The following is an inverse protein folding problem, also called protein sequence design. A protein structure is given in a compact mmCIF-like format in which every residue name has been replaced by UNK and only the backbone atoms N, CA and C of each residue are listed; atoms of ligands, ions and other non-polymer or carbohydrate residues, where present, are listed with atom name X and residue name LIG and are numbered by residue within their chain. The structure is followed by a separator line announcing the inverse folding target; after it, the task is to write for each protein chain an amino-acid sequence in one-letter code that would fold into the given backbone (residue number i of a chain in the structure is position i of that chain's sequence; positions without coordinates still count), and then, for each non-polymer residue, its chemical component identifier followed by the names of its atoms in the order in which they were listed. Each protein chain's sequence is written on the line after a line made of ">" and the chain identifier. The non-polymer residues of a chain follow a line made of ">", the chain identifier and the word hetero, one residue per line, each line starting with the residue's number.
data_IF_663831855101
#
_entry.id   IF_663831855101
#
_cell.length_a   1.000
_cell.length_b   1.000
_cell.length_c   1.000
_cell.angle_alpha   90.00
_cell.angle_beta   90.00
_cell.angle_gamma   90.00
#
_symmetry.space_group_name_H-M   'P 1'
#
loop_
_entity.id
_entity.type
_entity.pdbx_description
1 polymer ?
#
# COMPACT_ATOMS: atom_id res chain seq x y z
N UNK A 1 7.37 -37.31 -36.91
CA UNK A 1 6.25 -36.10 -36.54
C UNK A 1 6.06 -36.78 -34.90
N UNK A 2 7.19 -35.70 -34.12
CA UNK A 2 7.38 -35.66 -32.77
C UNK A 2 6.03 -34.92 -32.53
N UNK A 3 5.49 -35.07 -31.06
CA UNK A 3 4.56 -34.92 -30.18
C UNK A 3 4.41 -33.84 -29.95
N UNK A 4 3.85 -32.37 -30.52
CA UNK A 4 3.79 -31.24 -29.75
C UNK A 4 3.80 -31.33 -28.12
N UNK A 5 4.81 -31.37 -27.15
CA UNK A 5 4.63 -31.05 -25.86
C UNK A 5 3.48 -29.83 -25.65
N UNK A 6 3.01 -30.47 -25.12
CA UNK A 6 2.15 -29.06 -24.68
C UNK A 6 2.87 -28.16 -23.42
N UNK A 7 2.72 -27.45 -23.49
CA UNK A 7 3.53 -26.48 -22.37
C UNK A 7 3.36 -26.78 -20.85
N UNK A 8 2.51 -27.14 -21.06
CA UNK A 8 1.46 -27.32 -19.28
C UNK A 8 2.65 -28.21 -18.46
N UNK A 9 3.41 -28.68 -19.04
CA UNK A 9 4.81 -29.49 -18.63
C UNK A 9 5.96 -28.78 -17.76
N UNK A 10 5.84 -27.55 -17.84
CA UNK A 10 7.56 -26.87 -18.09
C UNK A 10 7.02 -26.17 -16.60
N UNK A 11 5.92 -25.14 -16.62
CA UNK A 11 5.81 -24.41 -15.21
C UNK A 11 5.32 -24.73 -14.16
N UNK A 12 4.66 -26.30 -14.07
CA UNK A 12 4.59 -26.98 -13.01
C UNK A 12 6.03 -27.18 -12.19
N UNK A 13 7.09 -27.80 -12.93
CA UNK A 13 8.21 -28.01 -12.60
C UNK A 13 9.37 -26.92 -12.17
N UNK A 14 8.99 -25.51 -12.59
CA UNK A 14 9.60 -24.33 -12.61
C UNK A 14 8.77 -23.82 -11.01
N UNK A 15 7.42 -23.65 -10.64
CA UNK A 15 6.34 -22.56 -10.45
C UNK A 15 6.04 -23.58 -8.99
N UNK A 16 6.51 -24.61 -8.55
CA UNK A 16 5.76 -26.26 -8.23
C UNK A 16 3.75 -25.81 -8.49
N UNK A 17 3.45 -27.24 -8.51
CA UNK A 17 1.90 -27.80 -8.68
C UNK A 17 0.96 -26.77 -8.22
N UNK A 18 1.46 -26.76 -6.91
CA UNK A 18 0.62 -26.10 -5.42
C UNK A 18 0.34 -24.71 -5.87
N UNK A 19 1.02 -23.80 -6.50
CA UNK A 19 0.98 -22.37 -7.18
C UNK A 19 0.19 -22.53 -8.29
N UNK A 20 0.29 -23.32 -9.48
CA UNK A 20 -0.28 -23.45 -10.97
C UNK A 20 -1.89 -23.98 -10.56
N UNK A 21 -1.99 -24.86 -9.50
CA UNK A 21 -3.24 -25.28 -9.05
C UNK A 21 -4.19 -24.01 -8.84
N UNK A 22 -3.45 -22.78 -8.38
CA UNK A 22 -4.45 -21.39 -8.08
C UNK A 22 -4.91 -21.03 -9.22
N UNK A 23 -4.32 -21.73 -10.43
CA UNK A 23 -4.68 -20.71 -12.07
C UNK A 23 -5.54 -21.95 -12.77
N UNK A 24 -5.27 -23.19 -12.25
CA UNK A 24 -6.72 -24.08 -12.87
C UNK A 24 -8.19 -24.14 -13.26
N UNK A 25 -8.57 -22.94 -12.56
CA UNK A 25 -9.89 -22.78 -12.96
C UNK A 25 -10.09 -22.17 -14.13
N UNK A 26 -9.25 -21.70 -14.78
CA UNK A 26 -9.28 -20.89 -16.22
C UNK A 26 -8.88 -22.01 -17.25
N UNK A 27 -8.88 -21.58 -18.53
CA UNK A 27 -9.15 -22.07 -19.67
C UNK A 27 -7.59 -21.95 -20.26
N UNK A 28 -7.04 -20.95 -20.06
CA UNK A 28 -5.40 -20.55 -20.01
C UNK A 28 -4.85 -20.56 -18.73
N UNK A 29 -4.44 -21.45 -17.66
CA UNK A 29 -3.57 -21.04 -16.86
C UNK A 29 -2.62 -19.99 -16.63
N UNK A 30 -1.38 -20.19 -17.75
CA UNK A 30 -0.55 -19.88 -17.59
C UNK A 30 -0.81 -17.97 -18.49
N UNK A 31 -1.74 -17.53 -19.58
CA UNK A 31 -1.89 -16.58 -18.95
C UNK A 31 -2.73 -15.67 -18.05
N UNK A 32 -3.41 -16.29 -17.30
CA UNK A 32 -4.10 -15.69 -15.65
C UNK A 32 -3.10 -15.97 -14.74
N UNK A 33 -1.78 -16.45 -15.10
CA UNK A 33 -0.79 -16.46 -13.70
C UNK A 33 0.37 -15.55 -14.17
N UNK A 34 0.31 -14.77 -15.71
CA UNK A 34 1.37 -14.28 -16.00
C UNK A 34 0.18 -12.41 -15.74
N UNK A 35 -0.77 -12.46 -16.50
CA UNK A 35 -1.79 -11.44 -15.77
C UNK A 35 -1.89 -11.20 -14.58
N UNK A 36 -1.77 -12.11 -13.40
CA UNK A 36 -2.23 -11.63 -12.15
C UNK A 36 -0.48 -11.41 -11.53
N UNK A 37 0.72 -11.71 -12.04
CA UNK A 37 1.88 -10.91 -11.90
C UNK A 37 1.71 -9.66 -12.43
N UNK A 38 1.58 -9.28 -13.45
CA UNK A 38 1.43 -8.21 -13.86
C UNK A 38 0.57 -7.10 -13.20
N UNK A 39 -0.78 -7.47 -12.67
CA UNK A 39 -1.74 -6.55 -12.11
C UNK A 39 -1.25 -6.32 -10.47
N UNK A 40 -0.36 -7.74 -10.23
CA UNK A 40 0.41 -7.45 -8.56
C UNK A 40 1.41 -6.59 -9.11
N UNK A 41 2.17 -6.61 -9.59
CA UNK A 41 3.19 -5.29 -9.70
C UNK A 41 3.07 -3.85 -9.73
N UNK A 42 1.69 -3.93 -11.49
CA UNK A 42 1.34 -2.48 -11.12
C UNK A 42 0.46 -2.02 -9.65
N UNK A 43 0.01 -2.50 -9.09
CA UNK A 43 -0.61 -2.36 -7.62
C UNK A 43 0.64 -1.82 -6.49
N UNK A 44 2.01 -2.80 -6.63
CA UNK A 44 3.03 -2.27 -6.02
C UNK A 44 3.39 -1.05 -6.43
N UNK A 45 3.57 -0.16 -7.36
CA UNK A 45 3.36 0.56 -8.13
C UNK A 45 2.91 1.90 -7.37
N UNK A 46 1.58 2.01 -7.87
CA UNK A 46 0.39 2.66 -7.29
C UNK A 46 1.22 2.79 -5.64
N UNK A 47 1.13 1.47 -5.00
CA UNK A 47 1.11 1.14 -3.57
C UNK A 47 2.39 2.96 -3.45
N UNK A 48 3.75 2.26 -4.09
CA UNK A 48 4.96 3.13 -3.59
C UNK A 48 4.71 4.32 -3.82
N UNK A 49 4.14 5.03 -4.29
CA UNK A 49 3.76 6.22 -4.49
C UNK A 49 2.56 6.86 -3.63
N UNK A 50 1.83 5.95 -3.14
CA UNK A 50 0.92 6.16 -1.69
C UNK A 50 1.76 6.15 -0.65
N UNK A 51 3.19 4.74 -0.21
CA UNK A 51 3.74 4.94 0.94
C UNK A 51 4.68 6.12 1.01
N UNK A 52 5.49 6.01 -0.09
CA UNK A 52 6.16 7.85 -0.16
C UNK A 52 5.65 9.20 0.06
N UNK A 53 4.32 9.45 -0.43
CA UNK A 53 3.53 10.53 -0.20
C UNK A 53 2.69 10.35 1.46
N UNK A 54 2.24 9.18 1.80
CA UNK A 54 2.17 9.21 3.27
C UNK A 54 3.30 9.31 4.19
N UNK A 55 4.45 9.13 4.05
CA UNK A 55 6.06 8.98 5.37
C UNK A 55 5.88 10.57 5.15
N UNK A 56 6.09 11.07 4.16
CA UNK A 56 5.88 12.57 3.78
C UNK A 56 5.17 13.47 4.62
N UNK A 57 4.10 13.05 4.48
CA UNK A 57 2.67 13.75 5.48
C UNK A 57 3.38 13.83 6.61
N UNK A 58 3.08 12.15 7.29
CA UNK A 58 3.63 12.51 8.73
C UNK A 58 4.67 12.96 8.87
N UNK A 59 5.94 13.01 8.36
CA UNK A 59 7.26 13.09 8.67
C UNK A 59 6.95 14.91 9.01
N UNK A 60 6.39 15.80 7.78
CA UNK A 60 5.95 16.67 7.89
C UNK A 60 5.62 17.37 9.04
N UNK A 61 4.27 16.40 8.96
CA UNK A 61 3.08 16.90 10.96
C UNK A 61 3.51 16.74 11.57
N UNK A 62 4.71 16.07 11.87
CA UNK A 62 5.19 15.27 13.58
C UNK A 62 6.30 15.57 13.85
N UNK A 63 7.31 16.04 13.02
CA UNK A 63 8.57 16.64 13.06
C UNK A 63 8.77 17.83 13.82
N UNK A 64 7.33 18.99 13.35
CA UNK A 64 7.46 20.19 14.03
C UNK A 64 7.21 20.25 15.57
N UNK A 65 6.79 18.99 16.02
CA UNK A 65 6.61 18.82 17.55
C UNK A 65 7.56 18.42 18.31
N UNK A 66 8.09 17.08 17.58
CA UNK A 66 8.89 16.20 18.31
C UNK A 66 10.69 16.07 17.77
N UNK A 67 10.62 16.97 16.94
CA UNK A 67 11.83 16.95 15.97
C UNK A 67 12.32 16.39 14.79
N UNK A 68 13.34 16.51 14.26
CA UNK A 68 13.35 15.44 13.03
C UNK A 68 13.77 14.23 13.36
N UNK A 69 13.68 13.56 14.80
CA UNK A 69 13.97 12.46 14.68
C UNK A 69 13.08 11.80 15.70
N UNK A 70 11.73 12.21 14.95
CA UNK A 70 10.61 12.08 15.84
C UNK A 70 9.99 10.31 16.72
N UNK A 71 11.03 9.58 15.32
CA UNK A 71 10.78 7.81 15.77
C UNK A 71 11.73 7.16 17.06
N UNK A 72 12.41 8.17 17.77
CA UNK A 72 13.29 7.98 18.77
C UNK A 72 12.74 8.98 19.99
N UNK A 73 11.54 9.56 19.92
CA UNK A 73 11.37 10.97 21.01
C UNK A 73 10.47 9.83 21.92
N UNK A 74 10.80 10.19 23.36
CA UNK A 74 10.42 9.47 24.29
C UNK A 74 8.99 9.72 24.74
N UNK A 75 8.24 10.74 24.06
CA UNK A 75 6.71 11.36 24.25
C UNK A 75 5.89 10.47 23.39
N UNK A 76 6.64 9.57 22.47
CA UNK A 76 5.47 8.88 21.47
C UNK A 76 5.59 7.54 21.98
N UNK A 77 4.69 6.84 22.52
CA UNK A 77 4.80 5.64 22.85
C UNK A 77 5.28 4.45 21.89
N UNK A 78 5.97 4.55 21.33
CA UNK A 78 6.75 3.05 20.27
C UNK A 78 6.96 1.85 20.81
N UNK A 79 6.02 1.21 20.85
CA UNK A 79 6.20 -0.26 21.15
C UNK A 79 7.30 -1.07 21.02
N UNK A 80 7.61 -2.56 21.39
CA UNK A 80 8.75 -2.66 21.20
C UNK A 80 8.80 -3.72 19.65
N UNK A 81 8.03 -3.37 18.60
CA UNK A 81 7.64 -4.41 17.44
C UNK A 81 7.84 -2.64 16.94
N UNK A 82 7.52 -1.80 16.57
CA UNK A 82 8.17 -0.25 16.76
C UNK A 82 9.30 0.37 16.45
N UNK A 83 9.85 -0.03 18.24
CA UNK A 83 11.19 -0.35 17.86
C UNK A 83 11.97 -0.65 17.49
N UNK A 84 11.79 -2.03 17.01
CA UNK A 84 12.61 -2.95 16.20
C UNK A 84 12.37 -2.42 14.64
N UNK A 85 11.54 -1.85 14.52
CA UNK A 85 11.56 -1.86 12.84
C UNK A 85 12.50 -0.86 12.64
N UNK A 86 12.19 0.54 13.78
CA UNK A 86 13.20 1.48 13.64
C UNK A 86 14.66 1.48 13.58
N UNK A 87 15.09 0.22 14.85
CA UNK A 87 16.74 0.06 14.68
C UNK A 87 16.83 -0.75 13.90
N UNK A 88 15.98 -1.46 12.73
CA UNK A 88 16.59 -2.30 11.35
C UNK A 88 16.67 -1.00 10.76
N UNK A 89 15.87 -0.33 10.55
CA UNK A 89 16.03 1.13 9.56
C UNK A 89 17.22 1.56 10.02
N UNK A 90 17.43 2.40 10.97
CA UNK A 90 18.94 2.86 11.21
C UNK A 90 19.83 2.00 11.14
N UNK A 91 20.26 0.46 11.18
CA UNK A 91 21.34 0.07 11.14
C UNK A 91 21.25 -0.07 9.20
N UNK A 92 20.14 -0.17 8.49
CA UNK A 92 20.36 -0.14 7.30
C UNK A 92 20.70 0.98 6.75
N UNK A 93 20.02 2.35 7.15
CA UNK A 93 20.22 3.97 6.35
C UNK A 93 22.49 3.85 7.15
N UNK A 94 22.42 3.44 8.01
CA UNK A 94 24.07 3.18 8.54
C UNK A 94 25.08 2.41 7.69
N UNK A 95 24.48 1.59 7.15
CA UNK A 95 25.64 0.83 6.66
C UNK A 95 26.99 1.27 6.40
N UNK A 96 26.74 2.96 5.28
CA UNK A 96 28.52 2.86 5.07
C UNK A 96 29.39 3.69 5.50
N UNK A 97 29.23 4.31 6.91
CA UNK A 97 30.45 4.86 7.56
C UNK A 97 29.71 5.34 8.98
N UNK A 98 30.54 4.90 9.91
CA UNK A 98 30.57 5.43 11.47
C UNK A 98 29.74 6.90 11.97
N UNK A 99 28.50 7.00 11.40
CA UNK A 99 28.22 8.36 11.58
C UNK A 99 26.67 8.35 11.63
N UNK A 100 26.25 9.10 12.68
CA UNK A 100 24.81 8.96 12.60
C UNK A 100 23.81 9.24 11.31
N UNK A 101 23.33 8.18 10.66
CA UNK A 101 22.05 8.72 9.68
C UNK A 101 21.70 9.59 9.53
N UNK A 102 21.50 10.86 8.40
CA UNK A 102 20.16 11.31 8.35
C UNK A 102 19.26 11.13 8.65
N UNK A 103 18.33 11.98 9.01
CA UNK A 103 17.09 11.36 9.91
C UNK A 103 16.15 10.90 8.53
N UNK A 104 15.76 11.39 7.73
CA UNK A 104 15.18 11.57 6.15
C UNK A 104 15.81 9.82 5.48
N UNK A 105 16.82 9.50 5.97
CA UNK A 105 17.23 8.18 5.15
C UNK A 105 16.53 6.92 6.22
N UNK A 106 16.83 7.41 7.49
CA UNK A 106 16.13 6.35 8.70
C UNK A 106 14.66 6.42 8.02
N UNK A 107 13.92 7.02 7.71
CA UNK A 107 12.64 7.25 7.03
C UNK A 107 12.90 6.69 5.89
N UNK A 108 13.04 7.07 4.75
CA UNK A 108 12.80 6.44 3.99
C UNK A 108 13.37 4.72 3.89
N UNK A 109 13.87 4.25 4.94
CA UNK A 109 14.11 2.56 5.30
C UNK A 109 12.98 2.01 6.14
N UNK A 110 12.31 2.85 6.54
CA UNK A 110 11.31 2.11 7.18
C UNK A 110 9.80 1.75 6.54
N UNK A 111 9.50 0.67 5.84
CA UNK A 111 8.60 -0.19 5.56
C UNK A 111 7.04 0.00 6.19
N UNK A 112 5.83 0.21 5.01
CA UNK A 112 4.77 0.23 4.78
C UNK A 112 4.20 -0.19 6.05
N UNK A 113 4.37 -1.24 6.72
CA UNK A 113 3.87 -1.92 8.32
C UNK A 113 4.45 -1.07 9.33
N UNK A 114 5.27 -0.27 9.18
CA UNK A 114 5.52 0.94 10.19
C UNK A 114 4.82 1.85 9.85
N UNK A 115 4.51 2.09 9.00
CA UNK A 115 3.53 3.24 9.04
C UNK A 115 1.98 3.34 9.02
N UNK A 116 1.29 2.22 8.72
CA UNK A 116 0.13 1.22 9.31
C UNK A 116 -0.13 1.61 10.31
N UNK A 117 1.24 1.25 11.37
CA UNK A 117 0.67 0.85 12.43
C UNK A 117 0.90 2.52 13.96
N UNK A 118 1.18 3.03 12.89
CA UNK A 118 1.01 4.73 13.50
C UNK A 118 -0.20 5.10 13.58
N UNK A 119 -1.46 4.73 12.99
CA UNK A 119 -2.61 5.07 12.80
C UNK A 119 -3.30 3.93 13.36
N UNK A 120 -2.93 3.11 14.36
CA UNK A 120 -3.30 2.51 15.62
C UNK A 120 -4.09 3.47 17.04
N UNK A 121 -4.69 2.73 17.92
CA UNK A 121 -4.95 3.29 19.06
C UNK A 121 -3.62 3.68 19.61
N UNK A 122 -2.85 3.38 19.93
CA UNK A 122 -1.56 3.22 20.82
C UNK A 122 -0.46 5.11 20.06
N UNK A 123 -1.11 5.46 19.16
CA UNK A 123 -0.64 6.59 18.83
C UNK A 123 -2.01 7.44 18.14
N UNK A 124 -3.17 7.45 18.59
CA UNK A 124 -3.82 8.17 18.73
C UNK A 124 -4.10 9.43 19.13
N UNK A 125 -3.54 9.92 20.26
CA UNK A 125 -2.80 11.03 21.40
C UNK A 125 -1.69 11.48 21.00
N UNK A 126 -1.14 11.15 20.12
CA UNK A 126 0.32 11.89 20.10
C UNK A 126 0.38 11.77 18.21
N UNK A 127 0.57 11.03 17.52
CA UNK A 127 0.73 10.83 15.40
C UNK A 127 -0.91 11.68 15.47
N UNK A 128 -1.67 10.94 15.49
CA UNK A 128 -2.64 10.84 14.42
C UNK A 128 -3.41 12.73 14.45
N UNK A 129 -3.49 13.53 15.93
CA UNK A 129 -4.05 14.92 15.60
C UNK A 129 -2.88 15.79 15.14
N UNK A 130 -2.06 15.22 15.07
CA UNK A 130 -0.76 16.10 14.35
C UNK A 130 -1.18 15.72 12.40
N UNK A 131 -1.30 14.42 12.16
CA UNK A 131 -1.35 13.67 10.49
C UNK A 131 -2.49 14.67 10.62
N UNK A 132 -3.83 14.27 11.08
CA UNK A 132 -5.54 15.03 11.03
C UNK A 132 -5.53 16.25 10.67
N UNK A 133 -4.60 17.64 10.64
CA UNK A 133 -4.74 18.80 10.85
C UNK A 133 -4.13 18.73 9.58
N UNK A 134 -2.91 17.99 9.22
CA UNK A 134 -2.46 18.24 7.73
C UNK A 134 -3.46 17.31 6.70
N UNK A 135 -4.51 16.54 6.61
CA UNK A 135 -5.49 16.32 5.95
C UNK A 135 -5.53 17.27 5.19
N UNK A 136 -6.38 17.17 3.74
CA UNK A 136 -7.10 18.43 2.71
C UNK A 136 -8.36 17.66 3.13
N UNK A 137 -9.35 18.56 3.78
CA UNK A 137 -11.22 18.51 3.84
C UNK A 137 -11.47 18.23 1.97
N UNK A 138 -12.48 16.73 2.04
CA UNK A 138 -12.33 16.33 0.59
C UNK A 138 -13.64 16.82 0.73
N UNK A 139 -14.56 17.55 -0.60
CA UNK A 139 -15.62 17.40 -0.86
C UNK A 139 -16.40 16.24 -1.07
N UNK A 140 -18.12 15.55 -0.57
CA UNK A 140 -17.97 15.16 -0.94
C UNK A 140 -19.62 15.02 -0.94
N UNK A 141 -20.45 14.81 -2.26
CA UNK A 141 -22.13 14.58 -2.44
C UNK A 141 -22.37 14.28 -1.07
N UNK A 142 -23.33 15.35 -0.13
CA UNK A 142 -24.54 15.01 0.74
C UNK A 142 -25.63 14.10 0.73
N UNK A 143 -25.04 12.89 1.51
CA UNK A 143 -26.32 12.07 1.25
C UNK A 143 -27.86 13.27 1.39
N UNK A 144 -28.15 13.17 0.03
CA UNK A 144 -29.63 14.07 -0.26
C UNK A 144 -30.25 15.10 -1.25
N UNK A 145 -28.50 15.01 -1.60
CA UNK A 145 -28.60 15.84 -3.10
C UNK A 145 -28.83 17.30 -3.11
N UNK A 146 -28.55 17.77 -1.54
CA UNK A 146 -28.49 19.63 -1.43
C UNK A 146 -27.27 19.71 -0.56
N UNK A 147 -26.05 20.02 -1.73
CA UNK A 147 -25.04 20.33 -0.90
C UNK A 147 -23.87 19.69 -1.43
N UNK A 148 -22.57 20.41 -1.12
CA UNK A 148 -21.22 19.60 -0.99
C UNK A 148 -20.90 19.43 0.56
N UNK A 149 -20.78 18.66 0.83
CA UNK A 149 -19.96 18.16 2.70
C UNK A 149 -18.67 18.22 2.13
N UNK A 150 -17.86 19.38 3.23
CA UNK A 150 -16.31 19.03 3.68
C UNK A 150 -16.30 17.21 4.69
N UNK A 151 -15.74 16.68 3.98
CA UNK A 151 -15.01 15.73 4.82
C UNK A 151 -13.50 15.51 5.16
N UNK A 152 -13.46 15.26 6.50
CA UNK A 152 -12.12 14.94 7.15
C UNK A 152 -11.87 13.76 7.87
N UNK A 153 -11.33 12.25 7.42
CA UNK A 153 -11.04 11.58 7.68
C UNK A 153 -11.13 11.53 9.22
N UNK A 154 -11.78 10.10 10.17
CA UNK A 154 -11.79 10.15 11.52
C UNK A 154 -10.38 8.98 11.07
N UNK A 155 -9.79 8.35 12.35
CA UNK A 155 -8.82 7.85 12.78
C UNK A 155 -9.28 6.26 12.06
N UNK A 156 -10.91 6.30 12.09
CA UNK A 156 -11.17 5.09 11.76
C UNK A 156 -11.12 4.47 10.41
N UNK A 157 -11.65 5.93 9.78
CA UNK A 157 -11.56 5.85 8.21
C UNK A 157 -10.33 5.65 7.64
N UNK A 158 -9.57 6.93 8.05
CA UNK A 158 -7.93 6.62 7.55
C UNK A 158 -7.49 5.25 7.67
N UNK A 159 -7.27 4.92 8.62
CA UNK A 159 -6.63 3.05 8.79
C UNK A 159 -7.25 2.08 8.25
N UNK A 160 -8.99 2.10 8.08
CA UNK A 160 -9.63 1.46 7.05
C UNK A 160 -9.06 1.70 6.31
N UNK A 161 -8.52 2.89 5.17
CA UNK A 161 -8.20 2.87 3.83
C UNK A 161 -6.88 2.07 4.12
N UNK A 162 -5.77 2.81 5.17
CA UNK A 162 -4.15 2.17 5.26
C UNK A 162 -4.35 0.97 5.25
N UNK A 163 -4.95 0.05 6.19
CA UNK A 163 -5.36 -1.57 6.43
C UNK A 163 -5.72 -2.46 5.02
N UNK A 164 -6.19 -1.84 4.40
CA UNK A 164 -6.67 -2.07 2.53
C UNK A 164 -5.82 -2.06 1.96
N UNK A 165 -4.83 -1.07 2.05
CA UNK A 165 -3.72 -0.65 0.97
C UNK A 165 -2.19 -1.77 1.64
N UNK A 166 -2.49 -1.28 2.90
CA UNK A 166 -1.28 -2.60 4.07
C UNK A 166 -1.21 -4.17 3.66
N UNK A 167 -2.60 -4.40 3.78
CA UNK A 167 -2.69 -6.17 3.18
C UNK A 167 -2.82 -6.13 1.70
N UNK A 168 -3.29 -5.59 0.66
CA UNK A 168 -2.82 -5.79 -0.33
C UNK A 168 -1.50 -5.69 -0.85
N UNK A 169 -0.55 -4.59 -0.64
CA UNK A 169 0.42 -4.85 -0.09
C UNK A 169 1.80 -5.79 0.01
N UNK A 170 1.45 -6.37 1.62
CA UNK A 170 1.85 -7.95 1.81
C UNK A 170 1.45 -8.44 0.76
N UNK A 171 -0.12 -8.81 0.50
CA UNK A 171 -0.14 -10.14 -0.35
C UNK A 171 0.84 -10.14 -1.45
N UNK A 172 0.87 -8.95 -2.10
CA UNK A 172 1.76 -9.02 -3.67
C UNK A 172 3.11 -9.09 -3.59
N UNK A 173 3.69 -8.14 -2.20
CA UNK A 173 5.52 -8.90 -2.05
C UNK A 173 5.92 -9.94 -1.47
N UNK A 174 4.46 -10.43 -1.20
CA UNK A 174 4.57 -12.56 -1.07
C UNK A 174 4.66 -13.01 -1.97
N UNK A 175 4.00 -12.65 -3.14
CA UNK A 175 4.11 -13.27 -4.54
C UNK A 175 2.08 -13.76 -4.56
N UNK A 176 1.25 -13.74 -3.53
CA UNK A 176 0.24 -14.50 -3.59
C UNK A 176 -0.47 -14.04 -4.83
N UNK A 177 -1.32 -14.64 -4.99
CA UNK A 177 -2.40 -14.61 -6.34
C UNK A 177 -3.22 -13.98 -5.74
N UNK A 178 -3.55 -12.44 -6.28
CA UNK A 178 -4.80 -11.34 -5.92
C UNK A 178 -5.86 -11.81 -6.48
N UNK A 179 -6.11 -12.69 -7.93
CA UNK A 179 -6.97 -13.70 -8.61
C UNK A 179 -7.89 -14.03 -8.01
N UNK A 180 -9.52 -14.57 -8.41
CA UNK A 180 -10.36 -15.24 -7.53
C UNK A 180 -11.18 -15.71 -8.97
N UNK A 181 -11.54 -16.70 -8.70
CA UNK A 181 -12.76 -17.90 -9.94
C UNK A 181 -13.78 -16.97 -9.71
N UNK A 182 -14.32 -16.75 -8.56
CA UNK A 182 -15.91 -15.69 -9.14
C UNK A 182 -14.90 -14.04 -9.75
N UNK A 183 -15.36 -13.78 -10.43
CA UNK A 183 -15.17 -12.42 -11.24
C UNK A 183 -15.83 -11.27 -10.67
N UNK A 184 -16.64 -11.51 -10.17
CA UNK A 184 -17.47 -10.31 -9.50
C UNK A 184 -16.53 -10.31 -8.22
N UNK A 185 -16.43 -10.90 -7.62
CA UNK A 185 -15.13 -11.25 -6.30
C UNK A 185 -13.95 -10.70 -6.39
N UNK A 186 -13.63 -11.28 -7.36
CA UNK A 186 -12.27 -10.40 -8.06
C UNK A 186 -12.20 -8.68 -8.04
N UNK A 187 -13.19 -8.28 -9.25
CA UNK A 187 -13.59 -6.85 -9.33
C UNK A 187 -13.56 -6.20 -8.08
N UNK A 188 -14.47 -6.49 -7.21
CA UNK A 188 -14.57 -5.98 -5.82
C UNK A 188 -13.69 -5.69 -5.27
N UNK A 189 -13.05 -6.92 -4.93
CA UNK A 189 -11.90 -6.33 -4.15
C UNK A 189 -10.75 -5.55 -5.07
N UNK A 190 -10.58 -5.56 -6.24
CA UNK A 190 -9.67 -4.40 -6.97
C UNK A 190 -10.18 -3.75 -6.49
N UNK A 191 -11.79 -3.00 -7.41
CA UNK A 191 -11.88 -1.55 -7.47
C UNK A 191 -11.86 -1.43 -5.36
N UNK A 192 -12.37 -2.02 -4.67
CA UNK A 192 -11.95 -1.54 -3.03
C UNK A 192 -10.55 -1.08 -2.66
N UNK A 193 -9.56 -1.86 -3.57
CA UNK A 193 -7.96 -1.72 -3.74
C UNK A 193 -7.53 0.01 -4.12
N UNK A 194 -7.99 -0.24 -5.35
CA UNK A 194 -7.91 1.27 -6.40
C UNK A 194 -8.86 2.35 -5.73
N UNK A 195 -9.74 2.27 -5.30
CA UNK A 195 -10.37 2.89 -4.02
C UNK A 195 -9.82 3.61 -2.88
N UNK A 196 -8.85 2.42 -2.28
CA UNK A 196 -8.34 2.78 -1.01
C UNK A 196 -7.18 3.61 -1.15
N UNK A 197 -6.34 3.22 -1.92
CA UNK A 197 -4.92 3.82 -2.83
C UNK A 197 -5.46 5.33 -3.10
N UNK A 198 -6.67 5.78 -3.98
CA UNK A 198 -7.24 6.90 -4.20
C UNK A 198 -7.82 7.77 -3.62
N UNK A 199 -7.81 7.11 -2.02
CA UNK A 199 -9.04 8.10 -1.15
C UNK A 199 -7.39 8.66 -0.12
N UNK A 200 -6.55 7.61 0.32
CA UNK A 200 -5.23 7.90 1.04
C UNK A 200 -4.91 8.95 -0.06
N UNK A 201 -4.65 9.23 -1.36
CA UNK A 201 -3.38 9.37 -2.27
C UNK A 201 -4.74 11.58 -1.75
N UNK A 202 -6.06 10.87 -1.95
CA UNK A 202 -6.67 12.13 -2.08
C UNK A 202 -6.77 13.22 -0.71
N UNK A 203 -6.90 12.36 0.41
CA UNK A 203 -6.87 12.95 1.97
C UNK A 203 -5.43 13.76 2.06
N UNK A 204 -4.33 13.24 1.74
CA UNK A 204 -3.01 13.78 1.72
C UNK A 204 -2.76 14.62 0.53
N UNK A 205 -3.19 14.71 -0.54
CA UNK A 205 -2.65 15.58 -1.92
C UNK A 205 -3.68 15.35 -2.80
N UNK A 206 -4.99 16.14 -3.15
CA UNK A 206 -5.82 15.63 -4.29
C UNK A 206 -4.62 15.87 -6.08
N UNK A 207 -3.74 16.65 -5.55
CA UNK A 207 -3.04 16.62 -7.13
C UNK A 207 -2.15 15.61 -7.21
N UNK A 208 -1.62 14.85 -5.89
CA UNK A 208 -1.05 13.83 -5.88
C UNK A 208 -1.88 12.89 -6.34
N UNK A 209 -3.17 12.37 -5.61
CA UNK A 209 -3.67 11.40 -5.94
C UNK A 209 -4.80 11.15 -7.72
N UNK A 210 -4.27 12.45 -8.50
CA UNK A 210 -4.68 12.67 -9.64
C UNK A 210 -3.29 12.20 -10.35
N UNK A 211 -2.30 12.82 -10.22
CA UNK A 211 -0.80 12.01 -10.68
C UNK A 211 -0.86 10.73 -10.60
N UNK A 212 -0.67 9.83 -9.82
CA UNK A 212 -0.80 8.23 -9.20
C UNK A 212 -2.44 7.79 -10.39
N UNK A 213 -3.34 8.44 -10.22
CA UNK A 213 -4.84 7.86 -11.40
C UNK A 213 -4.26 7.73 -12.55
N UNK A 214 -3.34 8.67 -13.22
CA UNK A 214 -3.54 8.88 -14.48
C UNK A 214 -2.01 8.15 -15.11
N UNK A 215 -1.31 7.90 -13.82
CA UNK A 215 -0.13 6.86 -14.24
C UNK A 215 -0.74 5.10 -13.98
N UNK A 216 -1.28 5.37 -13.18
CA UNK A 216 -1.95 3.64 -12.90
C UNK A 216 -2.18 3.18 -14.18
N UNK A 217 -1.61 1.84 -14.60
CA UNK A 217 -1.33 1.17 -15.19
C UNK A 217 -2.92 -0.35 -15.48
N UNK A 218 -3.35 -0.10 -13.85
CA UNK A 218 -4.62 -0.73 -13.44
C UNK A 218 -5.44 -0.59 -14.39
N UNK A 219 -6.47 0.24 -14.75
CA UNK A 219 -7.47 -0.03 -15.49
C UNK A 219 -7.32 -0.59 -16.91
N UNK A 220 -6.49 -0.73 -17.52
CA UNK A 220 -5.87 -1.03 -19.00
C UNK A 220 -5.57 -3.07 -19.03
N UNK A 221 -4.79 -2.75 -17.20
CA UNK A 221 -4.69 -3.64 -17.50
C UNK A 221 -5.84 -5.39 -16.85
N UNK A 222 -6.94 -4.15 -16.42
CA UNK A 222 -8.00 -5.39 -15.99
C UNK A 222 -8.80 -5.31 -17.42
N UNK A 223 -9.18 -4.35 -18.24
CA UNK A 223 -9.82 -4.54 -19.41
C UNK A 223 -9.35 -5.82 -20.35
N UNK A 224 -7.72 -5.91 -20.20
CA UNK A 224 -6.81 -7.45 -20.89
C UNK A 224 -7.16 -8.25 -20.29
N UNK A 225 -7.64 -8.45 -18.98
CA UNK A 225 -8.12 -9.99 -18.64
C UNK A 225 -8.33 -11.10 -19.17
N UNK A 226 -7.55 -12.32 -19.60
CA UNK A 226 -7.61 -13.20 -19.92
C UNK A 226 -9.15 -14.20 -19.67
#
# INVERSE_FOLDING_TARGET
>A
MPAKNKPESDLEAWFSSERMKTYSFHLDPEALYLWNTRVTKSFLEDIQHVEVLLRNCVDTAVSPRYGQRWYVHPAIPFDRQAKKSIQKAERRAGIARAQVPPSGRVIAELSFDFWAYLFTNTYASTIWPLVRKALVATPIASHGGKGVSIFVPSLTDFKREVDVVYKLRNRCAHHEPIIRRNRQHENARLDRAQQAVRLLSTWIDPGASRWIVEHSRIPDLRINRP
#
